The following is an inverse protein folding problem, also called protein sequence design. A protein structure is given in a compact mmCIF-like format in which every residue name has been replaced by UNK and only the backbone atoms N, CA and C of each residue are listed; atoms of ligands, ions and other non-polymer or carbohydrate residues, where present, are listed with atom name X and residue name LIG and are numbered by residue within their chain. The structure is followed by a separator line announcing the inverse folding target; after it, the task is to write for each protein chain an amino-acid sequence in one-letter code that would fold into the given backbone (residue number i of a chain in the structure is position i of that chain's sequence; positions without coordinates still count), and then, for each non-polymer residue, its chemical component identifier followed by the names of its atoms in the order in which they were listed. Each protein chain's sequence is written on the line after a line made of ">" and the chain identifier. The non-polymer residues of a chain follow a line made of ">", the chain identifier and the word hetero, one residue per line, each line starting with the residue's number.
data_IF_208124283520
#
_entry.id   IF_208124283520
#
_cell.length_a   1.000
_cell.length_b   1.000
_cell.length_c   1.000
_cell.angle_alpha   90.00
_cell.angle_beta   90.00
_cell.angle_gamma   90.00
#
_symmetry.space_group_name_H-M   'P 1'
#
loop_
_entity.id
_entity.type
_entity.pdbx_description
1 polymer ?
#
# COMPACT_ATOMS: atom_id res chain seq x y z
N UNK A 1 13.17 -26.21 -7.50
CA UNK A 1 12.64 -24.27 -7.10
C UNK A 1 11.46 -24.49 -6.75
N UNK A 2 10.95 -22.73 -6.20
CA UNK A 2 9.29 -22.69 -6.57
C UNK A 2 9.27 -21.91 -7.97
N UNK A 3 7.93 -21.73 -8.47
CA UNK A 3 7.35 -20.92 -9.55
C UNK A 3 7.60 -19.22 -9.02
N UNK A 4 7.60 -18.90 -10.31
CA UNK A 4 7.10 -17.20 -9.89
C UNK A 4 5.61 -17.30 -10.05
N UNK A 5 5.28 -16.31 -9.03
CA UNK A 5 3.58 -16.06 -8.74
C UNK A 5 3.18 -15.03 -9.24
N UNK A 6 2.21 -14.92 -9.79
CA UNK A 6 1.26 -14.11 -10.29
C UNK A 6 1.36 -12.61 -9.76
N UNK A 7 1.25 -11.46 -9.99
CA UNK A 7 1.83 -9.65 -10.48
C UNK A 7 0.62 -9.19 -10.37
N UNK A 8 -0.18 -8.38 -9.77
CA UNK A 8 -0.63 -7.50 -10.01
C UNK A 8 0.19 -5.89 -9.45
N UNK A 9 0.24 -4.82 -10.45
CA UNK A 9 0.93 -3.60 -10.57
C UNK A 9 -0.70 -2.58 -10.49
N UNK A 10 -0.55 -1.95 -9.37
CA UNK A 10 -1.66 -0.42 -9.31
C UNK A 10 -0.73 1.07 -9.27
N UNK A 11 -1.22 1.50 -9.91
CA UNK A 11 -0.50 3.41 -9.58
C UNK A 11 -1.46 3.99 -9.31
N UNK A 12 -1.06 5.43 -8.97
CA UNK A 12 -1.72 6.55 -8.86
C UNK A 12 -0.37 7.29 -8.93
N UNK A 13 -1.38 8.41 -10.08
CA UNK A 13 -0.37 9.56 -10.44
C UNK A 13 -1.05 11.33 -9.55
N UNK A 14 -0.27 11.56 -9.24
CA UNK A 14 -0.89 13.22 -8.45
C UNK A 14 0.53 14.26 -8.91
N UNK A 15 -0.33 15.27 -9.17
CA UNK A 15 0.32 16.93 -9.15
C UNK A 15 1.07 17.75 -7.63
N UNK A 16 1.74 16.42 -7.29
CA UNK A 16 2.37 16.99 -5.74
C UNK A 16 3.98 16.21 -5.82
N UNK A 17 4.84 17.28 -5.36
CA UNK A 17 6.21 16.78 -5.16
C UNK A 17 6.43 15.42 -4.75
N UNK A 18 7.62 14.46 -5.36
CA UNK A 18 7.92 13.22 -4.69
C UNK A 18 7.83 13.54 -3.11
N UNK A 19 8.87 13.85 -2.58
CA UNK A 19 8.76 13.94 -0.93
C UNK A 19 7.60 14.33 -0.60
N UNK A 20 6.65 15.41 -0.31
CA UNK A 20 5.71 15.19 0.04
C UNK A 20 4.82 14.17 -0.10
N UNK A 21 4.51 13.34 -1.22
CA UNK A 21 4.30 12.07 -1.59
C UNK A 21 4.67 11.02 -0.76
N UNK A 22 5.79 10.63 -0.54
CA UNK A 22 6.70 9.67 0.29
C UNK A 22 6.49 10.50 1.95
N UNK A 23 6.36 11.22 2.31
CA UNK A 23 5.91 11.78 3.92
C UNK A 23 4.69 11.19 3.72
N UNK A 24 3.73 11.80 3.14
CA UNK A 24 2.33 11.56 3.01
C UNK A 24 1.93 10.01 3.66
N UNK A 25 3.02 8.85 2.81
CA UNK A 25 2.52 7.21 2.94
C UNK A 25 3.42 6.67 3.94
N UNK A 26 4.21 7.90 4.37
CA UNK A 26 5.12 7.52 5.29
C UNK A 26 4.39 7.13 6.93
N UNK A 27 3.26 8.26 6.66
CA UNK A 27 2.83 8.42 8.15
C UNK A 27 1.85 7.43 7.55
N UNK A 28 1.91 6.17 8.42
CA UNK A 28 0.58 5.50 7.87
C UNK A 28 -0.76 5.65 8.48
N UNK A 29 -0.80 6.31 9.53
CA UNK A 29 -2.15 7.28 9.92
C UNK A 29 -3.20 8.33 8.62
N UNK A 30 -2.41 8.24 7.49
CA UNK A 30 -3.03 8.86 6.24
C UNK A 30 -3.47 7.69 5.12
N UNK A 31 -2.83 6.44 6.12
CA UNK A 31 -3.77 4.94 4.91
C UNK A 31 -5.27 5.27 5.04
N UNK A 32 -5.73 5.32 6.08
CA UNK A 32 -6.99 5.64 7.22
C UNK A 32 -7.63 6.71 5.68
N UNK A 33 -7.29 7.46 5.17
CA UNK A 33 -8.17 8.35 4.34
C UNK A 33 -8.36 7.76 3.02
N UNK A 34 -7.69 6.20 2.46
CA UNK A 34 -7.76 5.69 1.52
C UNK A 34 -9.30 4.97 1.67
N UNK A 35 -9.32 4.77 2.44
CA UNK A 35 -11.52 4.24 3.29
C UNK A 35 -11.33 2.56 3.47
N UNK A 36 -10.23 1.91 3.15
CA UNK A 36 -10.71 0.68 3.45
C UNK A 36 -9.60 0.55 5.06
N UNK A 37 -8.73 0.87 4.94
CA UNK A 37 -8.20 0.63 6.41
C UNK A 37 -8.41 1.77 7.62
N UNK A 38 -8.47 1.18 8.58
CA UNK A 38 -9.25 2.08 9.71
C UNK A 38 -8.58 1.63 11.20
N UNK A 39 -8.56 2.51 12.14
CA UNK A 39 -8.07 2.59 13.17
C UNK A 39 -6.88 2.02 13.82
N UNK A 40 -5.47 2.48 12.38
CA UNK A 40 -4.46 2.17 12.44
C UNK A 40 -3.99 2.65 13.91
N UNK A 41 -3.03 1.81 14.49
CA UNK A 41 -2.27 2.16 15.73
C UNK A 41 -0.96 1.55 15.62
N UNK A 42 -0.03 2.37 16.65
CA UNK A 42 1.31 1.82 16.06
C UNK A 42 1.49 1.27 17.54
N UNK A 43 2.52 0.08 17.13
CA UNK A 43 2.79 -1.33 18.62
C UNK A 43 4.00 -2.04 18.40
N UNK A 44 5.03 -1.28 18.76
CA UNK A 44 6.04 -1.35 18.67
C UNK A 44 7.13 -1.32 17.22
N UNK A 45 7.37 -2.29 16.18
CA UNK A 45 7.97 -2.58 15.08
C UNK A 45 6.40 -2.33 13.63
N UNK A 46 5.28 -2.85 14.82
CA UNK A 46 4.15 -2.76 13.88
C UNK A 46 2.85 -2.11 14.09
N UNK A 47 1.83 -2.10 12.86
CA UNK A 47 1.17 -1.24 13.31
C UNK A 47 -0.24 -2.17 12.85
N UNK A 48 -1.64 -1.97 14.02
CA UNK A 48 -2.14 -2.68 14.06
C UNK A 48 -3.38 -2.40 12.81
N UNK A 49 -4.66 -2.80 12.32
CA UNK A 49 -5.60 -1.73 11.69
C UNK A 49 -6.63 -2.99 11.16
N UNK A 50 -7.73 -2.52 11.51
CA UNK A 50 -9.19 -3.17 10.76
C UNK A 50 -8.97 -3.00 9.24
N UNK A 51 -9.47 -4.27 8.78
CA UNK A 51 -9.81 -4.02 7.32
C UNK A 51 -10.81 -4.91 6.91
N UNK A 52 -12.05 -4.54 5.40
CA UNK A 52 -12.52 -5.30 4.84
C UNK A 52 -13.05 -6.63 5.56
N UNK A 53 -11.46 -7.62 5.71
CA UNK A 53 -11.17 -8.55 5.83
C UNK A 53 -11.17 -9.01 6.99
N UNK A 54 -11.04 -8.25 8.30
CA UNK A 54 -10.83 -8.41 9.98
C UNK A 54 -9.41 -8.00 10.18
N UNK A 55 -8.64 -7.91 11.38
CA UNK A 55 -7.58 -7.39 11.66
C UNK A 55 -6.38 -7.99 10.90
N UNK A 56 -5.49 -6.98 10.56
CA UNK A 56 -4.60 -6.95 9.95
C UNK A 56 -2.88 -6.21 11.20
N UNK A 57 -1.92 -6.47 10.58
CA UNK A 57 -0.58 -5.85 11.17
C UNK A 57 0.20 -5.49 9.83
N UNK A 58 1.03 -4.07 9.92
CA UNK A 58 2.06 -3.77 8.67
C UNK A 58 3.09 -3.23 9.60
N UNK A 59 3.92 -3.57 8.87
CA UNK A 59 5.29 -3.20 9.19
C UNK A 59 6.08 -2.16 7.83
N UNK A 60 6.47 -1.42 7.76
CA UNK A 60 7.33 -0.39 6.87
C UNK A 60 8.71 -0.84 6.74
N UNK A 61 8.88 -1.09 5.65
CA UNK A 61 10.66 -1.97 5.28
C UNK A 61 11.05 -0.18 3.85
N UNK A 62 10.55 1.51 5.08
CA UNK A 62 11.08 1.80 3.90
C UNK A 62 12.18 2.40 4.17
N UNK A 63 12.71 3.13 2.41
CA UNK A 63 13.92 3.89 2.23
C UNK A 63 13.33 5.32 1.81
N UNK A 64 14.13 6.12 2.32
CA UNK A 64 13.61 7.72 1.87
C UNK A 64 14.97 7.99 0.83
N UNK A 65 15.79 7.54 1.14
CA UNK A 65 16.60 7.83 -0.36
C UNK A 65 16.15 7.48 -1.83
N UNK A 66 15.70 6.06 -1.82
CA UNK A 66 14.89 5.99 -2.97
C UNK A 66 13.31 5.93 -3.10
N UNK A 67 12.97 6.49 -2.13
CA UNK A 67 11.53 6.93 -1.48
C UNK A 67 10.92 5.63 -2.07
N UNK A 68 11.15 4.40 -1.06
CA UNK A 68 10.63 3.26 -1.14
C UNK A 68 9.45 2.65 0.10
N UNK A 69 8.52 2.83 -0.15
CA UNK A 69 7.64 2.26 1.19
C UNK A 69 6.94 0.27 0.91
N UNK A 70 8.17 -0.26 0.64
CA UNK A 70 7.98 -1.44 0.76
C UNK A 70 7.34 -1.84 1.98
N UNK A 71 6.20 -2.21 2.40
CA UNK A 71 5.72 -3.25 3.58
C UNK A 71 5.02 -4.71 3.82
N UNK A 72 5.26 -5.15 5.01
CA UNK A 72 4.56 -6.41 4.77
C UNK A 72 3.10 -6.62 5.86
N UNK A 73 2.26 -7.07 5.01
CA UNK A 73 0.69 -7.10 5.59
C UNK A 73 0.71 -8.41 6.05
N UNK A 74 0.53 -8.75 7.08
CA UNK A 74 -0.18 -9.84 7.77
C UNK A 74 -1.29 -9.62 8.00
N UNK A 75 -2.36 -10.55 7.66
CA UNK A 75 -3.70 -11.07 8.16
C UNK A 75 -4.10 -12.19 8.98
N UNK A 76 -4.82 -12.93 9.79
CA UNK A 76 -4.52 -14.44 10.49
C UNK A 76 -3.94 -15.46 9.49
N UNK A 77 -5.01 -15.39 7.96
CA UNK A 77 -4.90 -16.25 7.14
C UNK A 77 -3.60 -16.09 5.86
N UNK A 78 -3.05 -14.68 6.17
CA UNK A 78 -2.24 -14.49 4.37
C UNK A 78 -1.28 -13.88 5.31
N UNK A 79 0.17 -13.63 4.44
CA UNK A 79 1.22 -12.89 4.41
C UNK A 79 1.41 -12.30 3.62
N UNK A 80 1.77 -11.16 2.99
CA UNK A 80 2.25 -10.49 1.98
C UNK A 80 3.45 -9.66 2.27
N UNK A 81 4.06 -9.23 1.15
CA UNK A 81 5.37 -8.39 0.68
C UNK A 81 4.79 -7.31 0.20
N UNK A 82 4.25 -6.08 -0.14
CA UNK A 82 3.55 -5.52 -0.98
C UNK A 82 5.13 -4.40 -1.44
N UNK A 83 5.54 -4.22 -2.58
CA UNK A 83 6.40 -3.58 -2.84
C UNK A 83 6.00 -2.13 -3.76
N UNK A 84 6.34 -1.13 -2.50
CA UNK A 84 5.87 0.02 -3.39
C UNK A 84 6.61 1.27 -3.08
N UNK A 85 6.87 2.05 -4.15
CA UNK A 85 7.59 3.15 -4.51
C UNK A 85 7.27 4.79 -5.28
N UNK A 86 7.20 5.48 -4.61
CA UNK A 86 7.15 6.70 -4.92
C UNK A 86 8.27 7.43 -6.43
N UNK A 87 7.91 7.69 -7.42
CA UNK A 87 8.74 8.00 -8.67
C UNK A 87 8.41 9.26 -9.10
N UNK A 88 9.28 10.90 -9.18
CA UNK A 88 9.30 11.61 -10.13
C UNK A 88 8.66 11.40 -11.16
N UNK A 89 7.75 12.37 -11.53
CA UNK A 89 7.07 12.20 -12.84
C UNK A 89 6.51 13.60 -13.39
N UNK A 90 7.60 14.23 -13.64
CA UNK A 90 7.47 15.97 -14.41
C UNK A 90 7.21 16.60 -12.83
N UNK A 91 5.75 17.17 -13.53
CA UNK A 91 6.02 18.38 -12.15
C UNK A 91 5.34 17.75 -11.21
N UNK A 92 4.61 16.05 -10.92
CA UNK A 92 4.38 15.51 -9.78
C UNK A 92 4.89 14.18 -9.40
N UNK A 93 4.53 13.05 -9.04
CA UNK A 93 4.50 12.36 -8.76
C UNK A 93 3.58 10.82 -9.17
N UNK A 94 4.74 9.88 -9.49
CA UNK A 94 3.61 8.25 -9.54
C UNK A 94 3.90 7.75 -8.52
N UNK A 95 2.99 6.79 -7.80
CA UNK A 95 3.08 5.89 -6.50
C UNK A 95 2.82 4.52 -7.56
N UNK A 96 3.41 3.42 -7.67
CA UNK A 96 2.94 2.23 -8.45
C UNK A 96 3.21 0.92 -6.67
N UNK A 97 2.70 0.09 -6.93
CA UNK A 97 2.60 -1.03 -5.70
C UNK A 97 2.40 -1.98 -6.49
N UNK A 98 3.52 -2.99 -6.37
CA UNK A 98 3.50 -4.32 -6.89
C UNK A 98 3.05 -5.45 -6.00
N UNK A 99 1.95 -6.13 -6.14
CA UNK A 99 1.36 -7.49 -4.97
C UNK A 99 1.96 -8.50 -5.44
N UNK A 100 2.63 -9.04 -5.21
CA UNK A 100 2.55 -10.57 -5.16
C UNK A 100 1.61 -11.61 -4.97
N UNK A 101 0.95 -12.55 -5.68
CA UNK A 101 0.33 -13.30 -4.75
C UNK A 101 1.01 -14.31 -3.42
N UNK A 102 0.34 -14.00 -2.42
CA UNK A 102 0.88 -14.71 -1.74
C UNK A 102 0.11 -16.54 -1.86
N UNK A 103 1.75 -17.28 -1.14
CA UNK A 103 1.26 -18.65 -1.19
C UNK A 103 0.10 -19.21 -0.73
N UNK A 104 -0.54 -20.22 -1.51
CA UNK A 104 -1.89 -20.73 -0.95
C UNK A 104 -3.28 -19.86 -1.07
N UNK A 105 -2.75 -18.95 -1.73
CA UNK A 105 -4.10 -17.81 -2.22
C UNK A 105 -4.27 -18.35 -3.17
N UNK A 106 -5.68 -18.32 -4.13
CA UNK A 106 -6.14 -18.79 -5.67
C UNK A 106 -6.25 -17.48 -6.29
N UNK A 107 -5.71 -17.45 -7.38
CA UNK A 107 -6.09 -16.20 -8.11
C UNK A 107 -7.04 -15.89 -8.02
N UNK A 108 -8.60 -16.14 -8.19
CA UNK A 108 -9.48 -15.46 -7.69
C UNK A 108 -9.60 -14.51 -6.55
N UNK A 109 -9.40 -15.30 -5.04
CA UNK A 109 -9.39 -14.95 -4.16
C UNK A 109 -7.60 -13.73 -4.02
N UNK A 110 -7.00 -13.13 -4.92
CA UNK A 110 -6.04 -12.32 -4.75
C UNK A 110 -6.43 -11.54 -5.61
N UNK A 111 -7.15 -11.28 -6.87
CA UNK A 111 -7.84 -10.23 -7.74
C UNK A 111 -8.86 -9.87 -6.95
N UNK A 112 -9.68 -10.73 -6.28
CA UNK A 112 -11.02 -10.04 -5.31
C UNK A 112 -10.64 -9.36 -4.52
N UNK A 113 -9.19 -9.23 -3.87
CA UNK A 113 -8.80 -8.59 -2.30
C UNK A 113 -7.97 -7.28 -3.24
N UNK A 114 -7.64 -7.51 -4.39
CA UNK A 114 -7.16 -5.90 -4.95
C UNK A 114 -8.74 -5.35 -5.49
N UNK A 115 -9.33 -5.88 -6.20
CA UNK A 115 -10.99 -4.92 -6.63
C UNK A 115 -11.02 -3.91 -6.24
N UNK A 116 -11.21 -3.12 -4.99
CA UNK A 116 -11.60 -2.11 -4.73
C UNK A 116 -10.34 -1.01 -4.22
N UNK A 117 -9.02 -1.74 -4.58
CA UNK A 117 -7.96 -0.38 -4.56
C UNK A 117 -7.99 0.66 -5.44
N UNK A 118 -8.28 0.67 -6.08
CA UNK A 118 -8.46 2.13 -7.05
C UNK A 118 -9.56 2.50 -6.55
N UNK A 119 -10.42 2.65 -5.65
CA UNK A 119 -10.96 3.57 -4.94
C UNK A 119 -10.10 4.29 -3.59
N UNK A 120 -9.36 3.16 -3.10
CA UNK A 120 -8.27 4.44 -2.06
C UNK A 120 -7.62 4.79 -2.92
N UNK A 121 -7.12 4.33 -4.02
CA UNK A 121 -5.95 4.98 -4.97
C UNK A 121 -6.36 6.89 -5.01
N UNK A 122 -7.38 6.55 -5.65
CA UNK A 122 -8.76 8.08 -5.56
C UNK A 122 -8.83 8.90 -4.45
N UNK A 123 -8.86 7.85 -3.50
CA UNK A 123 -9.15 8.99 -2.07
C UNK A 123 -7.81 9.61 -1.78
N UNK A 124 -6.42 8.73 -1.68
CA UNK A 124 -5.28 9.14 -1.24
C UNK A 124 -5.13 10.60 -2.79
N UNK A 125 -5.55 10.13 -3.48
CA UNK A 125 -4.98 11.23 -4.81
C UNK A 125 -5.99 12.58 -4.29
N UNK A 126 -6.93 12.53 -3.83
CA UNK A 126 -7.67 13.45 -2.99
C UNK A 126 -7.32 14.57 -1.94
N UNK A 127 -7.25 13.08 -1.18
CA UNK A 127 -6.19 13.68 0.54
C UNK A 127 -4.90 14.20 0.21
N UNK A 128 -3.68 13.93 -1.04
CA UNK A 128 -2.47 14.56 -1.53
C UNK A 128 -2.90 15.58 -1.72
N UNK A 129 -3.99 15.77 -2.72
CA UNK A 129 -3.76 16.93 -3.63
C UNK A 129 -4.75 18.10 -2.41
N UNK A 130 -5.41 18.10 -2.03
CA UNK A 130 -6.01 18.88 -1.20
C UNK A 130 -5.62 19.37 0.06
N UNK A 131 -4.09 19.13 -0.02
CA UNK A 131 -3.14 19.50 0.85
C UNK A 131 -2.03 20.62 -0.15
#
# INVERSE_FOLDING_TARGET
>A
MKEPRSVIVKTLVVDRDPAKVYQFFLNLKNWETGGALKNIKKKDEWWETDTPFGKARIRLRQNQDFLILDHDFQTRDSQWTVFCRVTPNERGSAVSWLFIRPEGMSQNEFESQLKNFEIETENWKKAIESK
#
